data_IF_650148179872
#
_entry.id   IF_650148179872
#
_cell.length_a   1.000
_cell.length_b   1.000
_cell.length_c   1.000
_cell.angle_alpha   90.00
_cell.angle_beta   90.00
_cell.angle_gamma   90.00
#
_symmetry.space_group_name_H-M   'P 1'
#
loop_
_entity.id
_entity.type
_entity.pdbx_description
1 polymer ?
#
# COMPACT_ATOMS: atom_id res chain seq x y z
N UNK A 1 6.00 4.33 -20.49
CA UNK A 1 6.86 3.56 -21.40
C UNK A 1 7.98 4.25 -22.45
N UNK A 2 9.08 3.91 -21.92
CA UNK A 2 10.21 5.25 -23.27
C UNK A 2 10.23 4.44 -24.13
N UNK A 3 9.60 5.21 -25.39
CA UNK A 3 9.59 4.83 -26.33
C UNK A 3 10.22 6.18 -27.29
N UNK A 4 11.60 6.13 -27.89
CA UNK A 4 12.33 6.97 -28.81
C UNK A 4 12.41 6.52 -30.67
N UNK A 5 11.75 7.20 -31.48
CA UNK A 5 11.45 6.92 -32.62
C UNK A 5 12.43 8.07 -33.52
N UNK A 6 13.60 7.52 -34.47
CA UNK A 6 14.32 7.91 -35.46
C UNK A 6 13.71 7.99 -36.62
N UNK A 7 13.88 8.53 -37.28
CA UNK A 7 13.88 8.80 -39.18
C UNK A 7 15.21 9.39 -39.94
N UNK A 8 15.55 8.35 -40.41
CA UNK A 8 17.24 8.55 -40.60
C UNK A 8 18.39 8.70 -40.32
N UNK A 9 18.16 8.76 -39.02
CA UNK A 9 19.29 8.98 -37.87
C UNK A 9 18.22 10.22 -36.83
N UNK A 10 17.52 10.97 -37.53
CA UNK A 10 16.94 12.14 -36.63
C UNK A 10 15.95 11.92 -35.91
N UNK A 11 15.62 12.05 -34.69
CA UNK A 11 14.98 11.97 -33.14
C UNK A 11 14.05 12.84 -33.73
N UNK A 12 12.92 12.24 -33.67
CA UNK A 12 11.11 12.70 -33.53
C UNK A 12 10.84 12.84 -32.57
N UNK A 13 9.57 13.81 -32.51
CA UNK A 13 9.46 14.45 -31.18
C UNK A 13 8.10 13.56 -30.90
N UNK A 14 7.56 12.70 -29.44
CA UNK A 14 6.63 12.20 -29.02
C UNK A 14 5.32 12.96 -28.89
N UNK A 15 4.06 13.07 -29.09
CA UNK A 15 2.99 13.71 -28.85
C UNK A 15 1.87 12.47 -28.05
N UNK A 16 1.11 12.88 -28.05
CA UNK A 16 -0.20 11.93 -27.02
C UNK A 16 -1.24 12.57 -28.16
N UNK A 17 -2.07 13.41 -28.90
CA UNK A 17 -2.92 13.64 -29.70
C UNK A 17 -2.10 14.40 -30.59
N UNK A 18 -2.99 13.74 -31.78
CA UNK A 18 -2.56 14.47 -33.58
C UNK A 18 -2.64 16.24 -33.38
N UNK A 19 -3.34 16.83 -32.35
CA UNK A 19 -4.22 17.89 -32.08
C UNK A 19 -3.11 19.08 -31.61
N UNK A 20 -1.75 18.39 -31.07
CA UNK A 20 -1.14 18.90 -30.38
C UNK A 20 0.22 19.06 -31.27
N UNK A 21 0.32 18.73 -32.86
CA UNK A 21 1.22 18.47 -33.76
C UNK A 21 1.54 19.59 -34.69
N UNK A 22 2.18 20.79 -34.84
CA UNK A 22 1.70 21.52 -35.91
C UNK A 22 2.21 20.68 -37.39
N UNK A 23 1.61 21.76 -38.08
CA UNK A 23 2.10 21.50 -39.52
C UNK A 23 3.59 21.32 -40.18
N UNK A 24 4.27 20.30 -40.44
CA UNK A 24 5.65 20.06 -41.04
C UNK A 24 6.26 19.14 -39.43
N UNK A 25 6.27 19.26 -38.56
CA UNK A 25 6.53 19.15 -37.58
C UNK A 25 6.62 17.67 -37.34
N UNK A 26 8.03 16.69 -37.33
CA UNK A 26 8.57 15.88 -37.28
C UNK A 26 8.26 15.02 -35.62
N UNK A 27 7.08 14.54 -36.00
CA UNK A 27 6.58 13.92 -34.62
C UNK A 27 5.73 12.37 -35.27
N UNK A 28 5.39 12.50 -34.22
CA UNK A 28 4.81 10.40 -33.74
C UNK A 28 4.09 10.27 -32.59
N UNK A 29 3.22 9.56 -32.82
CA UNK A 29 1.99 9.02 -31.84
C UNK A 29 2.15 7.53 -31.14
N UNK A 30 1.95 7.41 -30.46
CA UNK A 30 2.35 6.03 -30.18
C UNK A 30 0.52 5.23 -29.28
N UNK A 31 -0.27 4.49 -30.07
CA UNK A 31 -1.32 4.12 -29.57
C UNK A 31 -1.15 2.58 -28.92
N UNK A 32 -2.33 1.91 -28.68
CA UNK A 32 -1.88 0.49 -27.84
C UNK A 32 -2.69 0.08 -29.01
N UNK A 33 -2.11 -1.46 -29.35
CA UNK A 33 -2.44 -2.13 -30.84
C UNK A 33 -3.30 -2.83 -30.66
N UNK A 34 -4.46 -3.44 -31.49
CA UNK A 34 -5.39 -4.37 -31.62
C UNK A 34 -4.81 -5.70 -30.85
N UNK A 35 -3.55 -6.30 -30.85
CA UNK A 35 -2.95 -7.32 -30.71
C UNK A 35 -1.94 -7.39 -28.93
N UNK A 36 -2.47 -6.08 -28.33
CA UNK A 36 -2.00 -5.92 -27.25
C UNK A 36 0.10 -5.62 -27.44
N UNK A 37 0.29 -5.20 -28.57
CA UNK A 37 1.50 -4.17 -29.03
C UNK A 37 1.03 -2.84 -28.91
N UNK A 38 1.94 -1.86 -29.80
CA UNK A 38 1.91 -0.83 -29.70
C UNK A 38 2.02 -0.34 -31.39
N UNK A 39 1.33 0.99 -31.82
CA UNK A 39 1.45 0.93 -32.84
C UNK A 39 1.69 2.74 -33.17
N UNK A 40 2.54 3.17 -33.99
CA UNK A 40 3.46 4.25 -34.13
C UNK A 40 2.30 4.84 -35.57
N UNK A 41 2.38 5.92 -35.17
CA UNK A 41 1.38 6.49 -36.22
C UNK A 41 2.25 8.21 -36.41
N UNK A 42 2.82 8.02 -37.56
CA UNK A 42 3.54 9.36 -37.98
C UNK A 42 2.07 10.85 -38.69
N UNK A 43 3.04 11.72 -38.38
CA UNK A 43 1.93 12.44 -39.72
C UNK A 43 1.50 12.36 -40.84
N UNK A 44 0.31 13.47 -41.31
CA UNK A 44 -0.28 12.61 -42.61
C UNK A 44 0.07 14.31 -43.40
N UNK A 45 0.73 14.82 -42.94
CA UNK A 45 0.67 16.17 -43.70
C UNK A 45 0.06 17.34 -43.55
N UNK A 46 -1.15 17.00 -42.82
CA UNK A 46 -2.02 18.36 -42.61
C UNK A 46 -1.65 18.77 -40.50
N UNK A 47 -1.18 17.55 -40.15
CA UNK A 47 -1.02 17.17 -38.91
C UNK A 47 0.48 16.27 -38.92
N UNK A 48 1.73 17.51 -39.00
CA UNK A 48 3.10 16.61 -38.53
C UNK A 48 3.52 16.33 -40.22
N UNK A 49 4.80 15.71 -40.36
CA UNK A 49 5.47 15.54 -41.48
C UNK A 49 5.44 14.28 -41.52
N UNK A 50 5.15 13.52 -43.14
CA UNK A 50 5.10 11.92 -43.41
C UNK A 50 6.68 12.19 -43.55
N UNK A 51 7.06 10.95 -43.16
CA UNK A 51 8.47 9.69 -43.18
C UNK A 51 8.43 10.16 -44.52
N UNK A 52 9.58 10.37 -45.13
CA UNK A 52 10.13 10.12 -46.49
C UNK A 52 9.76 8.76 -47.17
N UNK A 53 9.78 8.49 -48.14
CA UNK A 53 9.40 7.37 -48.68
C UNK A 53 11.06 6.55 -49.06
N UNK A 54 11.05 5.16 -47.98
CA UNK A 54 12.50 4.83 -48.25
C UNK A 54 13.28 5.11 -46.85
N UNK A 55 12.52 5.98 -45.85
CA UNK A 55 13.59 5.91 -44.67
C UNK A 55 13.74 4.95 -44.02
N UNK A 56 14.96 4.93 -43.40
CA UNK A 56 15.19 3.96 -42.19
C UNK A 56 14.80 4.53 -40.90
N UNK A 57 13.78 3.91 -40.56
CA UNK A 57 12.73 3.60 -38.98
C UNK A 57 13.17 3.27 -37.76
N UNK A 58 14.21 3.64 -36.50
CA UNK A 58 14.55 3.19 -36.10
C UNK A 58 13.57 3.39 -34.57
N UNK A 59 13.38 2.41 -33.95
CA UNK A 59 12.31 2.69 -32.89
C UNK A 59 13.33 1.84 -31.75
N UNK A 60 13.43 2.58 -30.69
CA UNK A 60 13.92 2.24 -29.02
C UNK A 60 13.15 2.00 -28.38
N UNK A 61 12.93 1.03 -27.76
CA UNK A 61 12.22 1.12 -26.38
C UNK A 61 12.43 0.11 -25.12
N UNK A 62 11.92 -0.02 -23.98
CA UNK A 62 12.74 -0.58 -22.85
C UNK A 62 11.47 -1.52 -22.81
N UNK A 63 12.05 -2.99 -22.62
CA UNK A 63 10.73 -3.84 -22.33
C UNK A 63 10.87 -4.60 -20.98
N UNK A 64 10.17 -4.62 -19.97
CA UNK A 64 10.17 -4.59 -18.47
C UNK A 64 9.18 -6.12 -18.17
N UNK A 65 9.95 -6.90 -17.71
CA UNK A 65 9.07 -7.87 -17.43
C UNK A 65 8.10 -8.30 -16.19
N UNK A 66 7.61 -6.93 -15.92
CA UNK A 66 6.49 -6.69 -14.67
C UNK A 66 6.84 -6.89 -13.36
N UNK A 67 5.81 -7.60 -12.21
CA UNK A 67 6.61 -8.06 -11.02
C UNK A 67 7.73 -8.99 -10.94
N UNK A 68 7.74 -9.43 -12.06
CA UNK A 68 9.31 -10.75 -12.22
C UNK A 68 10.72 -9.56 -12.33
N UNK A 69 10.44 -8.35 -12.68
CA UNK A 69 11.78 -7.48 -12.24
C UNK A 69 11.76 -6.81 -10.90
N UNK A 70 10.77 -7.24 -10.08
CA UNK A 70 11.53 -7.17 -8.59
C UNK A 70 12.81 -7.73 -8.51
N UNK A 71 13.84 -7.32 -7.65
CA UNK A 71 15.06 -8.32 -7.28
C UNK A 71 14.75 -8.39 -5.57
N UNK A 72 14.98 -9.81 -5.18
CA UNK A 72 15.31 -9.38 -3.67
C UNK A 72 16.88 -8.63 -2.94
N UNK A 73 16.53 -8.39 -1.87
CA UNK A 73 18.24 -7.63 -1.41
C UNK A 73 19.11 -8.62 -1.18
N UNK A 74 19.04 -9.83 -1.41
CA UNK A 74 20.37 -10.38 -1.72
C UNK A 74 21.58 -9.99 -2.21
N UNK A 75 22.46 -9.91 -0.93
CA UNK A 75 23.90 -9.85 -1.20
C UNK A 75 24.50 -10.27 -2.23
N UNK A 76 24.18 -11.49 -2.56
CA UNK A 76 24.98 -12.27 -3.80
C UNK A 76 24.78 -11.83 -4.86
N UNK A 77 23.79 -10.85 -5.03
CA UNK A 77 23.28 -10.13 -6.63
C UNK A 77 24.65 -9.90 -7.27
N UNK A 78 24.94 -10.63 -8.29
CA UNK A 78 25.87 -10.02 -8.99
C UNK A 78 25.39 -9.62 -10.21
N UNK A 79 26.05 -8.31 -10.57
CA UNK A 79 25.64 -7.49 -11.79
C UNK A 79 26.71 -8.07 -13.01
N UNK A 80 26.67 -9.06 -14.09
CA UNK A 80 26.88 -9.05 -14.87
C UNK A 80 26.71 -8.05 -15.99
N UNK A 81 27.53 -7.40 -16.94
CA UNK A 81 27.50 -6.51 -18.07
C UNK A 81 28.71 -6.43 -18.97
N UNK A 82 28.22 -6.90 -20.32
CA UNK A 82 28.75 -7.08 -21.24
C UNK A 82 28.85 -6.23 -21.79
N UNK A 83 29.90 -5.54 -21.23
CA UNK A 83 30.31 -3.89 -21.76
C UNK A 83 32.14 -3.75 -21.96
N UNK A 84 32.45 -3.14 -23.49
CA UNK A 84 33.96 -3.50 -23.37
C UNK A 84 34.18 -1.90 -23.92
N UNK A 85 35.33 -1.43 -23.20
CA UNK A 85 35.70 -0.15 -23.36
C UNK A 85 36.72 -0.10 -24.09
N UNK A 86 37.14 1.29 -24.62
CA UNK A 86 38.25 0.97 -25.30
C UNK A 86 39.37 2.08 -24.83
N UNK A 87 40.29 1.54 -24.72
CA UNK A 87 41.44 2.67 -24.03
C UNK A 87 41.92 3.55 -24.99
N UNK A 88 43.16 4.46 -24.81
CA UNK A 88 43.35 5.43 -25.59
C UNK A 88 44.56 4.72 -26.70
N UNK A 89 44.53 3.62 -27.08
CA UNK A 89 45.40 3.12 -27.86
C UNK A 89 44.53 1.85 -28.98
N UNK A 90 43.17 2.38 -28.54
CA UNK A 90 41.88 1.62 -29.49
C UNK A 90 41.80 0.00 -28.93
N UNK A 91 42.32 0.17 -27.73
CA UNK A 91 42.56 -1.71 -27.28
C UNK A 91 41.21 -1.92 -26.48
N UNK A 92 40.35 -2.65 -27.31
CA UNK A 92 39.22 -3.11 -26.13
C UNK A 92 39.24 -3.99 -25.29
N UNK A 93 38.70 -3.38 -23.64
CA UNK A 93 38.88 -4.21 -22.32
C UNK A 93 38.17 -4.59 -22.31
N UNK A 94 37.44 -5.48 -21.63
CA UNK A 94 36.23 -6.10 -20.71
C UNK A 94 36.00 -5.20 -18.97
N UNK A 95 35.17 -4.41 -18.76
CA UNK A 95 35.19 -3.87 -18.15
C UNK A 95 35.04 -4.26 -16.92
N UNK A 96 33.94 -5.65 -17.41
CA UNK A 96 33.93 -6.25 -16.01
C UNK A 96 35.33 -6.79 -14.82
N UNK A 97 36.78 -6.35 -15.40
CA UNK A 97 38.24 -6.18 -14.91
C UNK A 97 38.28 -5.14 -14.52
N UNK A 98 38.06 -4.37 -14.27
CA UNK A 98 38.04 -2.74 -13.97
C UNK A 98 36.81 -1.68 -12.96
N UNK A 99 36.13 -2.59 -12.97
CA UNK A 99 34.69 -2.20 -12.39
C UNK A 99 34.04 -2.74 -11.60
N UNK A 100 33.98 -2.42 -10.32
CA UNK A 100 33.18 -3.31 -9.08
C UNK A 100 31.65 -2.74 -9.24
N UNK A 101 30.51 -3.11 -9.69
CA UNK A 101 29.25 -2.62 -9.23
C UNK A 101 28.49 -3.38 -8.00
N UNK A 102 28.13 -2.72 -7.11
CA UNK A 102 27.45 -2.77 -5.94
C UNK A 102 25.55 -2.16 -6.13
N UNK A 103 25.02 -3.04 -5.84
CA UNK A 103 23.16 -2.76 -5.76
C UNK A 103 23.38 -1.77 -4.26
N UNK A 104 22.96 -0.54 -4.84
CA UNK A 104 23.02 0.06 -3.31
C UNK A 104 21.72 -0.14 -3.23
N UNK A 105 20.81 -0.52 -3.47
CA UNK A 105 19.05 -0.71 -3.15
C UNK A 105 18.65 -1.45 -4.72
N UNK A 106 17.45 -2.42 -3.84
CA UNK A 106 17.22 -3.79 -4.72
C UNK A 106 15.99 -2.94 -6.10
N UNK A 107 15.48 -3.14 -7.25
CA UNK A 107 14.47 -2.51 -7.68
C UNK A 107 13.26 -3.40 -7.58
N UNK A 108 12.56 -2.33 -6.96
CA UNK A 108 11.13 -2.61 -6.66
C UNK A 108 10.29 -1.86 -7.25
N UNK A 109 8.77 -2.10 -6.69
CA UNK A 109 7.31 -1.42 -7.35
C UNK A 109 7.32 -1.78 -8.99
N UNK A 110 8.08 -3.04 -9.71
CA UNK A 110 7.53 -3.61 -11.07
C UNK A 110 5.93 -4.16 -10.44
N UNK A 111 4.91 -4.05 -11.57
CA UNK A 111 3.80 -4.09 -11.35
C UNK A 111 3.76 -4.81 -12.93
N UNK A 112 2.86 -5.85 -12.94
CA UNK A 112 2.34 -6.18 -14.03
C UNK A 112 1.29 -5.61 -15.21
N UNK A 113 0.70 -5.36 -16.49
CA UNK A 113 -0.04 -4.94 -17.05
C UNK A 113 -1.56 -4.52 -16.18
N UNK A 114 -2.45 -3.35 -16.24
CA UNK A 114 -3.36 -3.04 -15.87
C UNK A 114 -4.89 -3.85 -16.51
N UNK A 115 -5.70 -4.57 -15.66
CA UNK A 115 -6.66 -5.56 -15.93
C UNK A 115 -7.37 -5.10 -16.88
N UNK A 116 -8.44 -5.28 -17.90
CA UNK A 116 -9.46 -4.56 -18.31
C UNK A 116 -10.50 -4.44 -17.82
N UNK A 117 -10.80 -4.86 -16.54
CA UNK A 117 -11.37 -4.20 -15.83
C UNK A 117 -11.30 -3.06 -14.95
N UNK A 118 -9.94 -3.18 -14.47
CA UNK A 118 -9.62 -1.58 -14.15
C UNK A 118 -9.99 -0.72 -15.24
N UNK A 119 -9.10 -0.48 -16.00
CA UNK A 119 -9.39 0.28 -17.61
C UNK A 119 -10.71 0.57 -18.04
N UNK A 120 -11.71 -0.28 -17.56
CA UNK A 120 -13.30 -0.21 -17.85
C UNK A 120 -13.98 0.55 -16.74
N UNK A 121 -13.49 0.29 -15.65
CA UNK A 121 -14.08 1.39 -14.44
C UNK A 121 -13.42 2.59 -14.51
N UNK A 122 -12.10 2.62 -15.08
CA UNK A 122 -11.66 3.96 -14.69
C UNK A 122 -11.70 5.06 -15.78
N UNK A 123 -12.40 4.64 -16.94
CA UNK A 123 -12.16 5.08 -18.29
C UNK A 123 -13.22 6.29 -18.43
N UNK A 124 -14.45 6.03 -17.77
CA UNK A 124 -15.52 7.13 -17.71
C UNK A 124 -15.17 8.70 -16.95
N UNK A 125 -14.13 7.83 -15.38
CA UNK A 125 -13.65 9.08 -15.00
C UNK A 125 -12.38 9.98 -15.73
N UNK A 126 -11.48 9.43 -16.46
CA UNK A 126 -10.75 10.23 -17.16
C UNK A 126 -11.04 11.36 -17.67
N UNK A 127 -12.54 10.79 -18.70
CA UNK A 127 -13.10 11.63 -19.48
C UNK A 127 -13.63 13.18 -18.60
N UNK A 128 -13.51 12.86 -17.30
CA UNK A 128 -14.19 14.03 -16.67
C UNK A 128 -13.15 15.39 -15.89
N UNK A 129 -11.59 14.73 -16.18
CA UNK A 129 -10.82 15.38 -15.62
C UNK A 129 -9.34 16.07 -16.37
N UNK A 130 -9.77 17.13 -16.68
CA UNK A 130 -9.13 17.94 -17.39
C UNK A 130 -8.40 19.24 -16.63
N UNK A 131 -9.05 19.33 -15.60
CA UNK A 131 -8.50 20.24 -14.48
C UNK A 131 -8.55 19.54 -12.58
N UNK A 132 -7.72 19.38 -11.79
CA UNK A 132 -7.54 19.18 -11.00
C UNK A 132 -8.11 20.15 -9.92
N UNK A 133 -9.48 20.68 -10.05
CA UNK A 133 -10.12 20.98 -9.12
C UNK A 133 -11.09 20.59 -8.04
N UNK A 134 -11.40 19.37 -7.61
CA UNK A 134 -12.02 18.77 -6.88
C UNK A 134 -11.05 17.81 -6.24
N UNK A 135 -11.35 17.40 -4.74
CA UNK A 135 -10.21 16.03 -4.19
C UNK A 135 -10.77 14.79 -5.27
N UNK A 136 -11.35 14.53 -5.43
CA UNK A 136 -11.97 13.30 -6.52
C UNK A 136 -11.40 13.23 -7.63
N UNK A 137 -10.83 14.39 -8.09
CA UNK A 137 -10.45 14.69 -9.43
C UNK A 137 -8.35 14.58 -9.06
N UNK A 138 -8.41 14.75 -7.65
CA UNK A 138 -7.15 14.15 -7.52
C UNK A 138 -6.78 12.83 -7.33
N UNK A 139 -7.71 12.48 -6.22
CA UNK A 139 -7.68 11.26 -6.19
C UNK A 139 -7.55 10.11 -7.49
N UNK A 140 -8.59 10.18 -8.81
CA UNK A 140 -8.29 10.05 -10.06
C UNK A 140 -7.44 10.36 -10.61
N UNK A 141 -6.65 11.13 -10.44
CA UNK A 141 -5.60 11.57 -11.40
C UNK A 141 -4.43 10.37 -10.83
N UNK A 142 -4.38 10.61 -9.35
CA UNK A 142 -3.46 9.59 -8.48
C UNK A 142 -3.19 7.77 -8.82
N UNK A 143 -4.30 7.49 -8.94
CA UNK A 143 -4.86 6.50 -9.18
C UNK A 143 -4.42 5.44 -10.26
N UNK A 144 -4.30 6.54 -11.21
CA UNK A 144 -3.57 6.05 -12.64
C UNK A 144 -2.28 5.66 -12.53
N UNK A 145 -1.71 6.01 -11.50
CA UNK A 145 -0.25 5.22 -11.22
C UNK A 145 0.34 3.96 -10.80
N UNK A 146 -1.40 3.50 -10.22
CA UNK A 146 -1.64 2.19 -10.26
C UNK A 146 -0.16 1.45 -8.91
N UNK A 147 0.02 2.72 -8.05
CA UNK A 147 1.10 2.05 -7.20
C UNK A 147 0.23 2.42 -5.57
N UNK A 148 -0.90 2.49 -5.38
CA UNK A 148 -1.27 2.50 -4.68
C UNK A 148 -2.74 1.78 -4.34
N UNK A 149 -2.87 1.36 -3.11
CA UNK A 149 -3.96 0.38 -2.64
C UNK A 149 -5.04 1.44 -1.96
N UNK A 150 -4.69 2.51 -1.74
CA UNK A 150 -5.69 3.14 -1.10
C UNK A 150 -5.38 4.69 -1.05
N UNK A 151 -6.10 5.53 -1.73
CA UNK A 151 -5.96 7.16 -1.74
C UNK A 151 -7.70 7.73 -1.63
N UNK A 152 -7.16 8.80 -0.55
CA UNK A 152 -8.56 9.33 -0.41
C UNK A 152 -8.23 11.23 -0.69
N UNK A 153 -8.62 11.61 -1.13
CA UNK A 153 -8.33 13.27 -1.17
C UNK A 153 -10.08 14.11 -0.71
N UNK A 154 -9.52 15.11 0.47
CA UNK A 154 -10.84 16.15 1.09
C UNK A 154 -9.92 17.03 0.94
N UNK A 155 -10.54 18.29 1.42
CA UNK A 155 -10.50 19.43 1.91
C UNK A 155 -12.24 19.98 2.63
N UNK A 156 -12.00 21.63 3.13
CA UNK A 156 -12.79 21.99 4.25
C UNK A 156 -14.35 21.35 4.15
N UNK A 157 -14.96 21.12 2.84
CA UNK A 157 -15.88 20.73 2.65
C UNK A 157 -16.21 20.04 3.18
N UNK A 158 -15.29 18.65 3.24
CA UNK A 158 -15.19 17.07 3.53
C UNK A 158 -15.29 17.21 5.15
N UNK A 159 -14.40 17.72 5.67
CA UNK A 159 -14.14 17.90 7.17
C UNK A 159 -14.04 19.14 7.57
N UNK A 160 -15.00 19.23 8.23
CA UNK A 160 -15.60 20.75 9.48
C UNK A 160 -14.12 21.26 10.11
N UNK A 161 -13.55 20.31 10.28
CA UNK A 161 -12.27 20.49 11.54
C UNK A 161 -10.73 21.68 10.45
N UNK A 162 -11.15 21.34 9.34
CA UNK A 162 -9.88 22.06 8.40
C UNK A 162 -10.74 23.60 8.23
N UNK A 163 -9.49 24.49 7.78
CA UNK A 163 -9.71 26.28 8.24
C UNK A 163 -9.27 27.02 6.50
N UNK A 164 -8.51 25.76 6.35
CA UNK A 164 -7.90 26.26 4.45
C UNK A 164 -8.89 26.09 3.27
N UNK A 165 -9.32 27.13 2.79
CA UNK A 165 -10.06 26.72 1.59
C UNK A 165 -9.63 26.31 0.13
N UNK A 166 -8.06 26.32 0.05
CA UNK A 166 -7.95 26.38 -1.28
C UNK A 166 -6.69 25.05 -0.78
N UNK A 167 -6.93 24.04 -0.43
CA UNK A 167 -5.93 23.00 0.12
C UNK A 167 -6.63 21.66 -0.05
N UNK A 168 -5.90 20.80 -0.54
CA UNK A 168 -6.56 19.22 -1.08
C UNK A 168 -5.41 18.27 -0.10
N UNK A 169 -6.08 18.01 0.70
CA UNK A 169 -5.52 16.69 1.73
C UNK A 169 -5.27 15.51 0.84
N UNK A 170 -3.95 15.11 1.23
CA UNK A 170 -4.55 13.62 -0.01
C UNK A 170 -3.63 12.79 0.92
N UNK A 171 -4.21 11.39 0.99
CA UNK A 171 -3.65 10.37 2.50
C UNK A 171 -3.94 9.56 1.37
N UNK A 172 -2.04 8.75 1.23
CA UNK A 172 -2.14 7.88 -0.10
C UNK A 172 -1.23 6.70 0.68
N UNK A 173 -1.81 5.46 0.54
CA UNK A 173 -1.16 4.30 0.81
C UNK A 173 -0.57 3.23 -0.08
N UNK A 174 0.60 2.92 -0.28
CA UNK A 174 1.16 2.24 -1.73
C UNK A 174 0.98 0.71 -1.27
N UNK A 175 0.86 0.41 -2.42
CA UNK A 175 0.67 -1.07 -2.33
C UNK A 175 1.83 -1.98 -2.29
N UNK A 176 1.70 -2.10 -0.86
CA UNK A 176 2.51 -2.86 -0.30
C UNK A 176 2.83 -4.14 -0.75
N UNK A 177 2.54 -4.85 -1.65
CA UNK A 177 2.74 -5.67 -2.78
C UNK A 177 3.73 -6.06 -4.11
N UNK A 178 3.70 -4.01 -4.36
CA UNK A 178 4.23 -3.93 -5.33
C UNK A 178 5.75 -3.63 -5.05
N UNK A 179 5.71 -2.97 -3.55
CA UNK A 179 7.30 -3.11 -2.96
C UNK A 179 8.00 -3.98 -2.62
N UNK A 180 7.12 -5.52 -2.59
CA UNK A 180 7.77 -6.68 -1.92
C UNK A 180 8.75 -7.29 -3.01
N UNK A 181 9.83 -7.51 -2.39
CA UNK A 181 10.54 -7.95 -3.06
C UNK A 181 10.58 -9.41 -3.08
N UNK A 182 10.91 -10.25 -4.19
CA UNK A 182 10.85 -11.38 -4.20
C UNK A 182 11.21 -12.41 -3.34
N UNK A 183 10.52 -13.50 -2.74
CA UNK A 183 10.63 -14.21 -1.80
C UNK A 183 10.27 -13.76 -0.21
N UNK A 184 10.07 -12.37 -0.10
CA UNK A 184 9.69 -11.70 1.01
C UNK A 184 7.83 -11.79 1.45
N UNK A 185 7.40 -11.83 2.57
CA UNK A 185 6.53 -11.78 2.69
C UNK A 185 5.77 -10.33 3.72
N UNK A 186 4.58 -10.53 3.72
CA UNK A 186 4.08 -9.20 4.93
C UNK A 186 5.09 -9.29 6.12
N UNK A 187 5.54 -9.60 6.39
CA UNK A 187 5.95 -10.03 7.99
C UNK A 187 7.25 -9.71 7.96
N UNK A 188 7.83 -10.18 6.94
CA UNK A 188 9.54 -10.22 6.68
C UNK A 188 9.87 -8.60 5.81
N UNK A 189 8.49 -7.85 5.49
CA UNK A 189 8.69 -6.64 5.13
C UNK A 189 9.08 -5.46 5.76
N UNK A 190 9.81 -4.97 5.93
CA UNK A 190 10.74 -3.49 6.96
C UNK A 190 8.93 -2.43 6.71
N UNK A 191 8.30 -1.75 8.08
CA UNK A 191 7.60 -0.76 8.35
C UNK A 191 7.15 0.16 7.81
N UNK A 192 8.55 0.73 7.53
CA UNK A 192 8.99 2.03 6.85
C UNK A 192 8.81 1.72 5.56
N UNK A 193 9.29 0.39 4.29
CA UNK A 193 9.07 0.32 3.26
C UNK A 193 7.18 -0.11 3.15
N UNK A 194 6.36 -0.05 3.85
CA UNK A 194 4.44 -0.07 3.79
C UNK A 194 4.32 1.26 3.82
N UNK A 195 5.19 2.38 3.62
CA UNK A 195 4.33 3.93 3.58
C UNK A 195 5.63 3.93 2.15
N UNK A 196 4.78 5.28 2.08
CA UNK A 196 5.50 6.35 1.70
C UNK A 196 6.80 7.51 1.98
N UNK A 197 7.87 7.23 1.61
CA UNK A 197 9.08 7.75 1.43
C UNK A 197 8.92 9.25 1.48
N UNK A 198 9.62 10.16 1.74
CA UNK A 198 10.04 11.27 1.51
C UNK A 198 10.29 11.78 0.02
N UNK A 199 11.01 10.83 -0.84
CA UNK A 199 11.29 10.77 -1.98
C UNK A 199 9.95 10.55 -2.98
N UNK A 200 9.26 10.01 -2.55
CA UNK A 200 8.07 9.54 -2.97
C UNK A 200 7.33 10.52 -3.14
N UNK A 201 6.76 10.83 -1.87
CA UNK A 201 6.08 12.04 -1.80
C UNK A 201 6.70 13.60 -2.67
N UNK A 202 7.44 13.58 -3.05
CA UNK A 202 8.53 14.98 -3.30
C UNK A 202 8.41 14.06 -5.15
N UNK A 203 8.10 12.94 -5.41
CA UNK A 203 8.24 12.78 -6.94
C UNK A 203 6.47 12.86 -6.82
N UNK A 204 5.25 12.22 -6.40
CA UNK A 204 4.06 12.93 -6.77
C UNK A 204 3.87 14.40 -7.00
N UNK A 205 4.41 15.46 -5.57
CA UNK A 205 4.52 16.56 -5.76
C UNK A 205 4.80 17.18 -7.44
N UNK A 206 5.66 16.62 -7.97
CA UNK A 206 6.59 16.79 -9.01
C UNK A 206 5.70 16.79 -9.92
N UNK A 207 4.96 15.04 -10.54
CA UNK A 207 4.12 14.69 -10.81
C UNK A 207 2.74 15.85 -11.17
N UNK A 208 2.27 16.08 -10.44
CA UNK A 208 1.46 17.13 -10.26
C UNK A 208 1.58 18.29 -10.95
N UNK A 209 2.66 19.02 -10.63
CA UNK A 209 3.18 20.06 -10.92
C UNK A 209 3.18 19.64 -12.16
N UNK A 210 3.95 18.84 -12.90
CA UNK A 210 4.30 18.54 -14.54
C UNK A 210 3.06 18.20 -14.81
N UNK A 211 1.78 18.21 -14.56
CA UNK A 211 0.80 17.92 -15.46
C UNK A 211 -0.07 18.62 -16.20
N UNK A 212 0.29 19.95 -15.17
CA UNK A 212 0.18 21.37 -15.74
C UNK A 212 -1.74 21.55 -15.30
N UNK A 213 -2.22 20.37 -14.80
CA UNK A 213 -3.71 20.31 -14.49
C UNK A 213 -3.81 20.77 -13.52
N UNK A 214 -3.08 21.29 -12.65
CA UNK A 214 -3.77 21.85 -10.78
C UNK A 214 -4.07 23.09 -11.00
N UNK A 215 -4.85 23.68 -10.47
CA UNK A 215 -4.91 24.59 -10.26
C UNK A 215 -3.95 25.68 -9.72
N UNK A 216 -3.75 26.62 -10.23
CA UNK A 216 -2.91 27.91 -9.40
C UNK A 216 -2.53 28.10 -8.02
N UNK A 217 -4.08 28.14 -7.64
CA UNK A 217 -4.52 28.34 -6.28
C UNK A 217 -4.71 27.47 -5.69
N UNK A 218 -4.14 26.61 -6.09
CA UNK A 218 -4.64 25.13 -5.17
C UNK A 218 -3.49 24.61 -4.23
N UNK A 219 -3.13 24.77 -3.17
CA UNK A 219 -2.06 23.90 -2.80
C UNK A 219 -2.59 22.33 -2.09
N UNK A 220 -1.21 21.48 -2.44
CA UNK A 220 -1.38 20.18 -2.11
C UNK A 220 -0.58 19.70 -1.20
N UNK A 221 -1.20 19.25 0.16
CA UNK A 221 -0.38 18.77 1.16
C UNK A 221 -1.16 17.04 1.35
N UNK A 222 0.16 16.16 1.20
CA UNK A 222 0.12 14.83 1.50
C UNK A 222 0.02 14.26 3.19
N UNK A 223 -1.42 13.85 3.38
CA UNK A 223 -1.10 13.42 4.65
C UNK A 223 -0.01 12.20 4.92
N UNK A 224 0.39 12.09 6.18
CA UNK A 224 0.79 10.97 6.15
C UNK A 224 0.15 10.01 7.53
N UNK A 225 0.39 8.74 7.19
CA UNK A 225 -0.54 7.71 7.71
C UNK A 225 -0.48 7.56 9.22
N UNK A 226 -1.43 7.25 10.26
CA UNK A 226 -1.57 7.45 11.66
C UNK A 226 -1.30 6.02 11.49
N UNK A 227 -0.16 5.09 12.26
CA UNK A 227 0.34 3.88 12.28
C UNK A 227 -0.45 3.71 13.00
N UNK A 228 -1.12 2.01 13.78
CA UNK A 228 -1.51 1.97 14.59
C UNK A 228 -1.30 -0.09 14.80
N UNK A 229 -0.73 0.22 15.27
CA UNK A 229 -0.39 -1.76 16.09
C UNK A 229 -1.44 -2.66 16.46
N UNK A 230 -1.15 -3.81 15.88
CA UNK A 230 -2.01 -4.60 16.19
C UNK A 230 -0.94 -6.68 16.15
N UNK A 231 -1.34 -7.28 16.96
CA UNK A 231 -1.06 -8.47 17.03
C UNK A 231 -2.60 -9.39 16.97
N UNK A 232 -1.71 -10.68 16.37
CA UNK A 232 -2.84 -11.82 15.71
C UNK A 232 -2.84 -13.05 16.59
N UNK A 233 -3.42 -13.00 17.28
CA UNK A 233 -3.69 -14.60 18.39
C UNK A 233 -4.74 -15.26 17.55
N UNK A 234 -4.02 -16.66 17.14
CA UNK A 234 -4.99 -17.69 16.35
C UNK A 234 -5.06 -19.38 16.87
N UNK A 235 -6.24 -19.37 17.21
CA UNK A 235 -6.22 -20.55 17.70
C UNK A 235 -6.96 -21.67 16.98
N UNK A 236 -5.76 -23.01 16.68
CA UNK A 236 -6.32 -23.63 15.87
C UNK A 236 -6.68 -25.18 16.19
N UNK A 237 -8.35 -25.76 15.97
CA UNK A 237 -8.38 -27.24 16.04
C UNK A 237 -7.74 -27.88 14.62
N UNK A 238 -7.08 -28.95 14.52
CA UNK A 238 -6.81 -29.56 13.56
C UNK A 238 -7.27 -30.60 12.92
N UNK A 239 -6.87 -31.23 12.11
CA UNK A 239 -7.47 -32.83 12.04
C UNK A 239 -6.29 -33.21 12.00
N UNK A 240 -6.50 -34.98 12.11
CA UNK A 240 -4.96 -35.90 12.28
C UNK A 240 -4.52 -36.19 10.75
N UNK A 241 -3.24 -36.27 10.75
CA UNK A 241 -3.37 -36.94 9.01
C UNK A 241 -2.19 -35.74 9.08
N UNK A 242 -2.09 -34.12 9.91
CA UNK A 242 -1.51 -32.95 9.39
C UNK A 242 -0.13 -32.59 10.26
N UNK A 243 0.85 -32.11 10.01
CA UNK A 243 1.43 -31.32 10.76
C UNK A 243 1.43 -30.16 11.42
N UNK A 244 1.46 -29.85 12.54
CA UNK A 244 1.68 -28.55 13.19
C UNK A 244 2.68 -27.12 12.27
N UNK A 245 3.17 -28.09 12.13
CA UNK A 245 4.27 -26.75 11.05
C UNK A 245 3.74 -27.07 9.76
N UNK A 246 3.61 -27.76 8.71
CA UNK A 246 2.59 -27.91 7.39
C UNK A 246 1.31 -26.93 7.72
N UNK A 247 0.36 -26.63 9.02
CA UNK A 247 -0.63 -25.86 9.13
C UNK A 247 0.21 -24.22 9.35
N UNK A 248 1.15 -24.63 10.52
CA UNK A 248 1.24 -23.37 10.48
C UNK A 248 2.27 -22.85 9.59
N UNK A 249 2.78 -23.25 8.24
CA UNK A 249 3.41 -22.23 7.28
C UNK A 249 2.29 -21.79 6.17
N UNK A 250 0.85 -22.45 6.23
CA UNK A 250 0.04 -22.54 5.14
C UNK A 250 -0.84 -21.20 5.79
N UNK A 251 -1.14 -20.86 7.15
CA UNK A 251 -1.60 -20.25 8.27
C UNK A 251 -0.99 -18.60 7.76
N UNK A 252 0.47 -18.89 8.23
CA UNK A 252 1.25 -17.85 7.80
C UNK A 252 1.33 -16.98 6.17
N UNK A 253 1.21 -17.87 5.46
CA UNK A 253 0.97 -17.56 4.20
C UNK A 253 -0.51 -17.16 3.30
N UNK A 254 -1.05 -17.60 4.09
CA UNK A 254 -2.41 -17.17 3.93
C UNK A 254 -2.83 -15.36 4.58
N UNK A 255 -2.51 -15.77 5.71
CA UNK A 255 -2.56 -14.06 6.62
C UNK A 255 -1.67 -13.17 5.89
N UNK A 256 -0.79 -13.44 5.82
CA UNK A 256 0.38 -12.62 4.86
C UNK A 256 -0.04 -12.14 3.39
N UNK A 257 -0.48 -13.24 2.50
CA UNK A 257 -1.36 -12.64 1.80
C UNK A 257 -2.77 -12.10 1.90
N UNK A 258 -3.59 -12.10 2.42
CA UNK A 258 -5.00 -11.68 3.19
C UNK A 258 -3.98 -9.73 3.26
N UNK A 259 -2.93 -9.85 4.31
CA UNK A 259 -2.77 -8.49 4.57
C UNK A 259 -1.96 -7.81 3.62
N UNK A 260 -1.65 -8.24 2.67
CA UNK A 260 -0.89 -7.84 1.28
C UNK A 260 -1.99 -7.05 0.09
N UNK A 261 -3.09 -8.08 0.41
CA UNK A 261 -4.10 -7.72 -0.30
C UNK A 261 -5.42 -6.65 0.07
N UNK A 262 -5.05 -6.20 1.87
CA UNK A 262 -6.15 -5.16 2.18
C UNK A 262 -6.21 -4.32 1.07
N UNK A 263 -7.74 -3.89 0.92
CA UNK A 263 -8.09 -2.42 -0.16
C UNK A 263 -9.25 -1.68 0.87
N UNK A 264 -9.35 -2.23 1.89
CA UNK A 264 -10.70 -2.16 2.68
C UNK A 264 -9.86 -1.14 4.17
N UNK A 265 -10.21 -0.05 4.24
CA UNK A 265 -9.35 0.85 5.49
C UNK A 265 -10.21 1.88 6.26
N UNK A 266 -11.41 1.30 6.23
CA UNK A 266 -12.50 1.52 7.24
C UNK A 266 -12.76 0.92 8.60
N UNK A 267 -12.56 -0.58 8.40
CA UNK A 267 -12.61 -1.78 9.24
C UNK A 267 -12.11 -2.91 8.69
N UNK A 268 -11.22 -4.02 9.55
CA UNK A 268 -10.76 -4.88 9.27
C UNK A 268 -11.92 -5.97 10.10
N UNK A 269 -12.21 -6.71 9.69
CA UNK A 269 -13.59 -7.37 10.22
C UNK A 269 -12.58 -9.05 10.75
N UNK A 270 -12.40 -9.96 11.77
CA UNK A 270 -11.81 -10.87 11.74
C UNK A 270 -12.53 -12.09 11.23
N UNK A 271 -13.65 -11.70 10.53
CA UNK A 271 -14.51 -12.77 10.29
C UNK A 271 -13.40 -13.02 9.14
N UNK A 272 -12.89 -12.08 8.18
CA UNK A 272 -12.09 -12.25 6.77
C UNK A 272 -11.04 -13.39 7.56
N UNK A 273 -10.63 -13.04 8.29
CA UNK A 273 -9.46 -14.07 8.25
C UNK A 273 -9.74 -15.24 9.24
N UNK A 274 -11.27 -15.63 9.80
CA UNK A 274 -11.82 -16.82 10.41
C UNK A 274 -12.04 -17.77 8.81
N UNK A 275 -12.21 -16.53 8.19
CA UNK A 275 -12.90 -17.55 6.30
C UNK A 275 -11.54 -18.00 5.64
N UNK A 276 -10.42 -17.11 5.96
CA UNK A 276 -9.25 -17.79 4.73
C UNK A 276 -8.34 -18.69 5.18
N UNK A 277 -8.68 -18.73 6.60
CA UNK A 277 -8.03 -20.50 7.63
C UNK A 277 -9.11 -21.07 7.48
N UNK A 278 -10.09 -21.16 7.88
CA UNK A 278 -11.09 -22.25 7.53
C UNK A 278 -10.80 -22.88 5.97
N UNK A 279 -10.23 -21.83 4.95
CA UNK A 279 -10.24 -22.86 3.87
C UNK A 279 -9.00 -23.51 3.72
N UNK A 280 -8.17 -23.51 4.46
CA UNK A 280 -6.92 -24.26 4.89
C UNK A 280 -7.35 -26.20 5.25
N UNK A 281 -6.96 -26.91 3.99
CA UNK A 281 -7.06 -28.45 4.39
C UNK A 281 -6.02 -28.60 5.86
N UNK A 282 -7.05 -29.52 6.81
CA UNK A 282 -5.96 -29.93 7.56
C UNK A 282 -6.81 -29.32 8.90
N UNK A 283 -7.36 -28.07 8.92
CA UNK A 283 -8.28 -27.08 9.72
C UNK A 283 -9.73 -27.91 10.35
N UNK A 284 -9.98 -27.84 11.36
CA UNK A 284 -11.49 -28.26 11.79
C UNK A 284 -12.02 -27.26 12.52
N UNK A 285 -11.43 -25.80 13.17
CA UNK A 285 -11.80 -25.15 13.38
C UNK A 285 -10.50 -23.75 13.95
N UNK A 286 -10.99 -22.48 13.78
CA UNK A 286 -10.55 -21.63 14.10
C UNK A 286 -10.63 -20.44 14.92
N UNK A 287 -10.33 -19.88 16.19
CA UNK A 287 -10.44 -18.51 16.34
C UNK A 287 -9.50 -17.82 16.48
N UNK A 288 -10.04 -16.38 16.57
CA UNK A 288 -8.94 -15.52 15.68
C UNK A 288 -9.33 -14.05 16.92
N UNK A 289 -8.31 -13.59 17.51
CA UNK A 289 -8.30 -12.57 18.54
C UNK A 289 -7.03 -11.38 17.68
N UNK A 290 -8.09 -10.38 17.62
CA UNK A 290 -6.77 -9.17 17.99
C UNK A 290 -6.85 -8.57 19.00
N UNK A 291 -5.14 -7.82 19.16
CA UNK A 291 -4.87 -7.37 20.22
C UNK A 291 -4.28 -6.41 19.72
N UNK A 292 -4.46 -5.26 20.06
CA UNK A 292 -3.67 -3.64 19.68
C UNK A 292 -3.05 -3.13 20.59
N UNK A 293 -1.95 -2.57 20.63
CA UNK A 293 -1.10 -1.66 21.44
C UNK A 293 -1.38 -1.21 22.16
N UNK A 294 -2.45 -1.07 22.59
CA UNK A 294 -3.32 -0.15 23.65
C UNK A 294 -3.65 -0.88 24.50
N UNK A 295 -4.18 -2.05 24.08
CA UNK A 295 -4.81 -3.56 25.01
C UNK A 295 -3.20 -3.91 26.08
N UNK A 296 -2.49 -3.99 25.08
CA UNK A 296 -1.06 -4.46 25.66
C UNK A 296 -0.86 -3.85 26.71
N UNK A 297 -0.32 -2.41 26.40
CA UNK A 297 -0.16 -1.35 27.37
C UNK A 297 -1.05 -1.26 28.32
N UNK A 298 -2.68 -1.49 28.13
CA UNK A 298 -3.53 -1.24 29.51
C UNK A 298 -2.73 -2.90 30.20
N UNK A 299 -2.56 -3.51 29.49
CA UNK A 299 -2.57 -5.36 29.98
C UNK A 299 -1.58 -4.56 31.70
N UNK A 300 -0.62 -4.35 30.82
CA UNK A 300 1.13 -4.11 31.89
C UNK A 300 0.88 -3.26 32.93
N UNK A 301 0.57 -2.13 32.18
CA UNK A 301 0.75 -0.68 33.02
C UNK A 301 -0.54 -0.05 33.38
N UNK A 302 -1.66 -0.59 33.00
CA UNK A 302 -2.93 0.06 33.51
C UNK A 302 -3.09 1.06 32.21
N UNK A 303 -4.68 1.57 32.61
CA UNK A 303 -5.40 2.66 31.49
C UNK A 303 -6.07 3.80 32.44
N UNK A 304 -6.09 4.71 31.56
CA UNK A 304 -7.03 6.36 32.74
C UNK A 304 -8.18 5.90 32.65
N UNK A 305 -9.17 6.04 33.23
CA UNK A 305 -10.48 6.48 32.87
C UNK A 305 -10.97 7.52 33.50
N UNK A 306 -11.36 8.59 32.76
CA UNK A 306 -12.24 9.94 32.93
C UNK A 306 -13.41 9.53 34.52
N UNK A 307 -13.23 9.72 35.10
CA UNK A 307 -14.29 9.77 36.55
C UNK A 307 -15.01 10.71 36.33
N UNK A 308 -14.49 12.34 35.99
CA UNK A 308 -15.39 13.23 35.92
C UNK A 308 -14.63 13.87 35.15
N UNK A 309 -16.48 14.68 33.80
CA UNK A 309 -15.85 15.26 32.71
C UNK A 309 -16.63 16.63 33.26
N UNK A 310 -15.80 17.92 33.18
CA UNK A 310 -16.56 19.14 33.20
C UNK A 310 -16.15 19.61 31.97
N UNK A 311 -17.13 20.33 31.48
CA UNK A 311 -16.87 21.50 30.59
C UNK A 311 -16.84 22.70 31.23
N UNK A 312 -15.55 23.91 31.06
CA UNK A 312 -15.40 24.91 31.72
C UNK A 312 -15.33 26.34 30.78
N UNK A 313 -16.19 27.30 30.45
CA UNK A 313 -15.96 28.56 29.65
C UNK A 313 -14.72 28.81 30.03
N UNK A 314 -13.96 29.16 29.08
CA UNK A 314 -12.70 29.67 29.13
C UNK A 314 -12.79 31.09 28.58
N UNK A 315 -12.69 32.11 29.45
CA UNK A 315 -12.23 33.89 28.75
C UNK A 315 -10.65 34.10 29.70
N UNK A 316 -9.99 34.85 28.79
CA UNK A 316 -10.31 34.97 27.54
C UNK A 316 -9.92 33.61 26.78
N UNK A 317 -10.58 33.70 25.79
CA UNK A 317 -10.40 32.93 24.30
C UNK A 317 -9.12 32.47 23.93
N UNK A 318 -8.47 31.44 24.65
CA UNK A 318 -7.38 30.58 23.91
C UNK A 318 -7.32 30.22 22.47
N UNK A 319 -6.02 30.91 22.12
CA UNK A 319 -5.62 30.35 20.85
C UNK A 319 -4.56 29.58 21.00
N UNK A 320 -5.06 28.16 20.30
CA UNK A 320 -4.11 26.44 20.44
C UNK A 320 -3.39 26.85 19.08
N UNK A 321 -2.27 26.16 18.95
CA UNK A 321 -1.46 26.29 17.63
C UNK A 321 -1.56 24.70 17.01
N UNK A 322 -2.49 24.45 16.29
CA UNK A 322 -2.56 23.22 15.87
C UNK A 322 -1.22 22.75 14.76
N UNK A 323 -1.50 21.73 14.53
CA UNK A 323 0.05 21.18 13.53
C UNK A 323 -0.31 21.89 12.48
N UNK A 324 0.92 22.42 11.73
CA UNK A 324 1.29 22.82 10.83
C UNK A 324 1.34 24.44 10.93
N UNK A 325 1.15 24.76 12.60
CA UNK A 325 1.17 26.34 13.03
C UNK A 325 -0.07 26.72 12.52
N UNK A 326 -0.98 26.78 12.59
CA UNK A 326 -2.45 26.85 12.65
C UNK A 326 -2.55 27.13 13.78
N UNK A 327 -3.48 28.45 14.36
CA UNK A 327 -3.78 28.87 15.63
C UNK A 327 -5.71 28.76 15.11
N UNK A 328 -6.20 27.67 16.50
CA UNK A 328 -7.50 27.36 16.67
C UNK A 328 -8.20 28.13 17.95
N UNK A 329 -9.48 28.82 17.69
CA UNK A 329 -9.99 29.53 19.04
C UNK A 329 -10.88 28.49 19.88
N UNK A 330 -10.23 28.31 21.07
CA UNK A 330 -10.35 27.22 21.73
C UNK A 330 -11.72 27.92 23.18
N UNK A 331 -12.76 27.96 23.03
CA UNK A 331 -13.89 28.04 23.88
C UNK A 331 -13.96 28.01 25.68
N UNK A 332 -13.28 26.61 25.21
CA UNK A 332 -13.85 25.61 26.36
C UNK A 332 -12.83 24.63 26.78
N UNK A 333 -12.26 24.89 28.03
CA UNK A 333 -12.23 23.93 28.37
C UNK A 333 -12.15 22.68 29.05
N UNK A 334 -11.72 21.13 28.62
CA UNK A 334 -12.56 20.30 29.51
C UNK A 334 -11.24 19.93 30.54
N UNK A 335 -12.01 19.64 31.45
CA UNK A 335 -11.62 19.15 32.98
C UNK A 335 -11.94 18.22 32.87
N UNK A 336 -10.61 16.86 33.27
CA UNK A 336 -11.17 15.74 33.55
C UNK A 336 -10.01 15.48 34.74
N UNK A 337 -11.01 14.28 35.93
CA UNK A 337 -10.55 13.85 36.42
C UNK A 337 -10.42 12.30 36.24
N UNK A 338 -8.91 11.58 35.99
CA UNK A 338 -8.55 10.39 35.36
C UNK A 338 -8.11 9.67 36.78
N UNK A 339 -8.26 8.55 36.18
CA UNK A 339 -8.13 7.18 37.64
C UNK A 339 -7.62 6.33 37.00
N UNK A 340 -6.02 5.80 37.29
CA UNK A 340 -5.38 4.78 36.39
C UNK A 340 -6.12 3.53 37.32
N UNK A 341 -6.36 2.78 36.32
CA UNK A 341 -7.18 1.67 36.54
C UNK A 341 -6.02 0.41 36.17
N UNK A 342 -5.83 -0.42 36.85
CA UNK A 342 -4.37 -1.58 36.84
C UNK A 342 -5.56 -2.56 36.58
N UNK A 343 -5.07 -3.48 35.31
CA UNK A 343 -5.43 -4.74 34.93
C UNK A 343 -5.01 -5.75 35.47
N UNK A 344 -6.30 -6.81 36.00
CA UNK A 344 -5.93 -8.26 36.57
C UNK A 344 -6.84 -8.72 36.04
N UNK A 345 -6.31 -10.60 35.77
CA UNK A 345 -7.38 -11.26 34.83
C UNK A 345 -8.83 -11.08 34.91
N UNK A 346 -9.42 -10.59 35.93
CA UNK A 346 -10.92 -10.54 35.77
C UNK A 346 -11.36 -9.12 35.14
N UNK A 347 -10.51 -8.12 34.99
CA UNK A 347 -10.77 -6.91 34.22
C UNK A 347 -10.85 -6.66 33.07
N UNK A 348 -11.92 -6.55 33.00
CA UNK A 348 -12.37 -6.24 31.01
C UNK A 348 -12.02 -4.85 31.15
N UNK A 349 -10.83 -4.96 29.92
CA UNK A 349 -10.62 -3.76 28.99
C UNK A 349 -11.70 -2.72 28.61
N UNK A 350 -12.26 -2.09 28.06
CA UNK A 350 -13.08 -1.19 27.53
C UNK A 350 -13.17 -1.21 26.08
N UNK A 351 -14.11 -1.51 25.08
CA UNK A 351 -13.37 -1.24 23.26
C UNK A 351 -12.82 0.05 23.53
N UNK A 352 -12.67 0.73 23.94
CA UNK A 352 -12.50 2.44 23.34
C UNK A 352 -10.67 2.16 23.69
N UNK A 353 -10.42 1.28 24.49
CA UNK A 353 -8.98 1.47 25.26
C UNK A 353 -8.53 -0.04 24.75
N UNK A 354 -9.33 -0.60 23.54
CA UNK A 354 -8.85 -2.36 23.09
C UNK A 354 -8.54 -1.85 21.81
N UNK A 355 -9.11 -0.60 21.01
CA UNK A 355 -9.21 0.29 19.82
C UNK A 355 -9.91 -1.17 18.81
N UNK A 356 -11.00 -1.79 19.30
CA UNK A 356 -11.71 -2.53 18.83
C UNK A 356 -13.00 -2.44 19.01
N UNK A 357 -14.33 -2.70 17.75
CA UNK A 357 -15.52 -2.94 18.17
C UNK A 357 -16.22 -3.72 18.95
N UNK A 358 -17.36 -3.76 19.52
CA UNK A 358 -18.17 -5.21 20.01
C UNK A 358 -18.04 -6.48 19.81
N UNK A 359 -17.62 -6.41 18.07
CA UNK A 359 -17.46 -7.99 17.87
C UNK A 359 -15.85 -8.19 17.71
N UNK A 360 -15.13 -7.22 17.99
CA UNK A 360 -13.82 -7.44 18.11
C UNK A 360 -12.87 -7.04 16.82
N UNK A 361 -13.66 -6.38 15.48
CA UNK A 361 -13.00 -6.21 14.39
C UNK A 361 -12.18 -4.68 14.74
N UNK A 362 -11.42 -4.49 14.40
CA UNK A 362 -10.09 -3.49 13.98
C UNK A 362 -10.87 -2.33 13.53
N UNK A 363 -11.03 -1.17 14.24
CA UNK A 363 -12.10 0.10 13.62
C UNK A 363 -11.08 1.08 13.27
N UNK A 364 -10.87 1.61 11.66
CA UNK A 364 -10.27 2.54 11.17
C UNK A 364 -10.57 3.63 11.67
N UNK A 365 -10.02 5.27 12.11
CA UNK A 365 -10.54 6.52 11.41
C UNK A 365 -9.45 6.67 10.06
N UNK A 366 -9.94 7.70 9.87
CA UNK A 366 -9.39 8.45 8.64
C UNK A 366 -8.32 8.90 9.69
N UNK A 367 -7.42 8.42 7.86
CA UNK A 367 -5.95 8.31 7.83
C UNK A 367 -5.04 7.45 8.71
N UNK A 368 -5.84 6.34 9.67
CA UNK A 368 -5.32 5.58 10.43
C UNK A 368 -4.78 4.38 9.25
N UNK A 369 -3.47 3.62 9.87
CA UNK A 369 -3.56 2.40 9.23
C UNK A 369 -3.10 1.25 10.51
N UNK A 370 -3.98 -0.16 10.09
CA UNK A 370 -3.85 -0.69 11.02
C UNK A 370 -2.41 -1.80 10.48
N UNK A 371 -1.10 -1.60 11.47
CA UNK A 371 -0.25 -2.72 10.79
C UNK A 371 -0.20 -3.91 11.83
N UNK A 372 0.33 -4.90 11.07
CA UNK A 372 0.43 -6.11 12.03
C UNK A 372 1.77 -6.42 11.93
N UNK A 373 2.22 -6.25 13.54
CA UNK A 373 3.96 -6.32 14.24
C UNK A 373 2.95 -6.94 15.37
N UNK A 374 4.58 -7.21 16.26
CA UNK A 374 4.53 -7.52 17.94
C UNK A 374 5.54 -7.41 18.61
N UNK A 375 5.88 -7.02 19.80
CA UNK A 375 7.05 -7.29 20.57
C UNK A 375 7.66 -5.61 20.52
N UNK A 376 6.22 -4.71 20.83
CA UNK A 376 6.59 -3.60 20.99
C UNK A 376 6.75 -2.74 22.26
N UNK A 377 6.43 -3.87 23.65
CA UNK A 377 7.14 -3.56 24.35
C UNK A 377 7.83 -4.32 24.78
N UNK A 378 9.19 -3.88 25.55
CA UNK A 378 10.39 -4.44 26.21
C UNK A 378 9.75 -5.16 27.76
N UNK A 379 10.86 -6.05 28.07
CA UNK A 379 10.93 -6.76 29.18
C UNK A 379 10.31 -6.21 30.28
N UNK A 380 10.78 -4.76 30.58
CA UNK A 380 10.27 -4.11 31.46
C UNK A 380 9.11 -2.93 31.42
N UNK A 381 8.46 -3.21 30.08
CA UNK A 381 7.17 -2.69 29.80
C UNK A 381 7.24 -1.19 29.38
N UNK A 382 8.70 -1.01 28.68
CA UNK A 382 8.65 0.00 28.04
C UNK A 382 8.16 -0.30 26.41
N UNK A 383 7.84 1.40 25.82
CA UNK A 383 7.84 1.66 24.46
C UNK A 383 9.50 0.73 23.78
N UNK A 384 9.61 -0.02 23.08
CA UNK A 384 11.34 -0.44 22.16
C UNK A 384 10.53 0.61 21.13
N UNK A 385 11.56 1.85 21.51
CA UNK A 385 12.01 3.32 20.59
C UNK A 385 12.62 3.49 19.26
N UNK A 386 13.07 1.60 19.56
CA UNK A 386 14.50 1.42 18.13
C UNK A 386 13.37 0.72 17.38
N UNK A 387 13.67 1.21 15.84
CA UNK A 387 13.39 0.45 14.51
C UNK A 387 13.93 -0.28 14.55
N UNK A 388 14.39 -1.34 15.47
CA UNK A 388 15.06 -2.71 15.61
C UNK A 388 13.89 -3.38 15.61
N UNK A 389 13.52 -4.34 14.58
CA UNK A 389 12.39 -4.98 14.52
C UNK A 389 11.79 -5.60 15.71
N UNK A 390 10.35 -5.03 15.61
CA UNK A 390 9.28 -5.02 16.04
C UNK A 390 9.34 -6.79 15.62
N UNK A 391 9.12 -7.86 16.65
CA UNK A 391 9.28 -8.98 15.76
C UNK A 391 8.44 -9.65 15.08
N UNK A 392 8.70 -9.42 13.35
CA UNK A 392 7.46 -10.65 12.71
C UNK A 392 6.82 -11.52 12.99
N UNK A 393 7.08 -12.68 14.23
CA UNK A 393 7.08 -13.44 14.29
C UNK A 393 5.81 -13.30 15.77
N UNK A 394 6.18 -12.58 16.13
CA UNK A 394 5.27 -12.03 17.43
C UNK A 394 3.93 -10.89 16.47
N UNK A 395 3.81 -10.96 15.57
CA UNK A 395 2.50 -10.11 14.77
C UNK A 395 1.60 -11.32 14.84
N UNK A 396 1.75 -12.82 14.84
CA UNK A 396 1.15 -13.46 14.63
C UNK A 396 1.77 -14.72 15.54
N UNK A 397 0.55 -14.81 16.73
CA UNK A 397 0.81 -15.80 17.58
C UNK A 397 -0.30 -17.36 16.77
N UNK A 398 0.65 -18.39 16.69
CA UNK A 398 -0.59 -19.46 16.58
C UNK A 398 -0.51 -20.50 17.55
N UNK A 399 -1.32 -20.74 18.03
CA UNK A 399 -1.74 -21.69 19.20
C UNK A 399 -2.20 -22.88 18.38
N UNK A 400 -1.94 -23.87 18.39
CA UNK A 400 -2.82 -25.70 18.21
C UNK A 400 -3.09 -26.22 19.97
N UNK A 401 -4.18 -26.70 19.83
CA UNK A 401 -5.35 -27.44 20.55
C UNK A 401 -4.00 -28.82 21.06
N UNK A 402 -4.50 -29.27 21.93
CA UNK A 402 -3.01 -30.00 22.25
C UNK A 402 -3.36 -31.61 21.54
N UNK A 403 -4.81 -32.20 21.15
CA UNK A 403 -5.05 -33.08 20.60
C UNK A 403 -5.67 -33.25 19.14
N UNK A 404 -5.24 -33.42 18.31
CA UNK A 404 -5.55 -33.44 16.65
C UNK A 404 -7.21 -34.08 17.00
N UNK A 405 -7.89 -33.69 16.16
CA UNK A 405 -9.36 -34.45 15.88
C UNK A 405 -9.25 -35.12 14.86
N UNK A 406 -9.52 -36.45 15.23
CA UNK A 406 -10.15 -37.53 14.11
C UNK A 406 -10.71 -36.75 12.68
N UNK A 407 -10.33 -37.10 11.88
CA UNK A 407 -11.10 -36.37 10.50
C UNK A 407 -12.22 -38.22 10.23
N UNK A 408 -12.84 -37.16 11.39
CA UNK A 408 -14.76 -38.58 10.94
C UNK A 408 -15.28 -37.96 9.27
N UNK A 409 -14.90 -38.78 8.08
CA UNK A 409 -15.43 -38.83 7.24
C UNK A 409 -16.79 -39.10 7.46
N UNK A 410 -17.22 -37.71 7.68
CA UNK A 410 -18.88 -37.76 7.64
C UNK A 410 -19.07 -37.98 6.07
N UNK A 411 -19.55 -39.21 5.55
CA UNK A 411 -19.67 -39.62 4.11
C UNK A 411 -20.79 -38.34 3.72
N UNK A 412 -20.74 -38.31 2.54
CA UNK A 412 -21.59 -37.79 1.51
C UNK A 412 -22.75 -38.97 1.68
N UNK A 413 -22.16 -40.09 2.05
CA UNK A 413 -23.27 -41.12 2.33
C UNK A 413 -24.08 -41.04 3.37
N UNK A 414 -24.25 -40.43 4.21
CA UNK A 414 -25.20 -40.44 5.30
C UNK A 414 -26.42 -39.05 4.86
N UNK A 415 -25.67 -38.23 3.70
CA UNK A 415 -26.58 -37.04 2.96
C UNK A 415 -27.44 -37.85 2.17
N UNK A 416 -26.84 -39.09 1.35
CA UNK A 416 -27.57 -39.96 0.29
C UNK A 416 -29.16 -40.33 1.10
N UNK A 417 -28.54 -40.85 2.05
CA UNK A 417 -29.69 -42.02 3.07
C UNK A 417 -31.14 -41.16 3.18
N UNK A 418 -30.64 -39.97 3.78
CA UNK A 418 -32.09 -39.34 4.01
C UNK A 418 -32.32 -38.78 3.07
N UNK A 419 -32.03 -38.77 1.50
CA UNK A 419 -33.01 -38.46 0.57
C UNK A 419 -34.13 -39.42 0.20
N UNK A 420 -33.36 -40.57 0.85
CA UNK A 420 -34.24 -42.34 0.45
C UNK A 420 -35.44 -42.37 1.63
N UNK A 421 -35.69 -41.45 2.37
CA UNK A 421 -36.55 -41.46 3.57
C UNK A 421 -37.73 -40.54 3.46
N UNK A 422 -37.99 -39.79 2.86
CA UNK A 422 -38.82 -38.91 2.24
C UNK A 422 -39.51 -39.23 1.05
#
# INVERSE_FOLDING_TARGET
SKISVSVNGELWTKHNSLYDINYEEKAYLVKTGISGGLDIYFGNGSFGAIPPAGASIVVEYVKHVGLNGNLDDSPDLTIKWDAVGSDSNGTEHDLNEFLDVTITSSPKMGSDRESTQFTKIMTPLASKSFVLATPDNYEYFLSRYNMFSYIDAYNTTDDQYLDDDNVIYIFAVPDAKKKLAKNQDYFSMPEQEMFLDQGEYDAMHKVLEDSGQQMVTTEVVFVKPQVRHYSMDINIRYFEGYTKEEIYNSVRSKVSEYLLNITRRDKLPKSDIIYILEEIEGIDAVNVRFISETEETARRQGYYESVNISVVPQEPVTLETIGNGKQKYVFFKKIEDVKLVTVDSSTQIPDHVRGLDQWGDIIMEKEEVAVFRGGWLDRDGDLIEDDVLMNAEAAVSINFEADPVPKTIYTRVQAGNRRALK
#
